data_IF_140527745634
#
_entry.id   IF_140527745634
#
_cell.length_a   1.000
_cell.length_b   1.000
_cell.length_c   1.000
_cell.angle_alpha   90.00
_cell.angle_beta   90.00
_cell.angle_gamma   90.00
#
_symmetry.space_group_name_H-M   'P 1'
#
loop_
_entity.id
_entity.type
_entity.pdbx_description
1 polymer ?
#
# COMPACT_ATOMS: atom_id res chain seq x y z
N UNK A 1 3.34 -22.43 -5.34
CA UNK A 1 4.96 -22.60 -5.55
C UNK A 1 5.88 -23.60 -6.23
N UNK A 2 5.40 -24.82 -5.32
CA UNK A 2 6.54 -26.21 -6.12
C UNK A 2 6.19 -26.48 -7.06
N UNK A 3 4.94 -26.32 -7.66
CA UNK A 3 3.99 -27.78 -9.02
C UNK A 3 4.31 -25.76 -9.81
N UNK A 4 4.28 -24.97 -9.66
CA UNK A 4 4.43 -23.48 -10.45
C UNK A 4 3.11 -23.54 -10.89
N UNK A 5 2.98 -22.23 -11.86
CA UNK A 5 2.01 -21.80 -12.75
C UNK A 5 2.58 -21.30 -14.05
N UNK A 6 1.26 -21.40 -14.86
CA UNK A 6 1.75 -20.29 -16.14
C UNK A 6 2.16 -18.77 -15.94
N UNK A 7 2.46 -18.34 -16.84
CA UNK A 7 2.62 -16.62 -16.37
C UNK A 7 1.11 -15.80 -17.42
N UNK A 8 0.67 -15.51 -16.87
CA UNK A 8 -0.03 -14.24 -17.46
C UNK A 8 0.37 -13.30 -18.40
N UNK A 9 -0.21 -12.77 -19.63
CA UNK A 9 0.38 -12.08 -20.41
C UNK A 9 1.24 -10.35 -19.73
N UNK A 10 -0.20 -10.14 -18.65
CA UNK A 10 0.45 -9.28 -17.81
C UNK A 10 0.92 -9.11 -16.90
N UNK A 11 1.18 -9.82 -16.08
CA UNK A 11 2.44 -10.42 -15.22
C UNK A 11 3.85 -10.85 -16.01
N UNK A 12 4.14 -11.33 -16.80
CA UNK A 12 4.84 -11.50 -18.00
C UNK A 12 5.65 -10.01 -18.20
N UNK A 13 4.84 -9.10 -19.04
CA UNK A 13 4.72 -7.86 -19.08
C UNK A 13 5.46 -7.03 -18.12
N UNK A 14 5.19 -6.77 -16.43
CA UNK A 14 5.56 -6.00 -15.35
C UNK A 14 6.67 -7.00 -14.99
N UNK A 15 7.07 -8.43 -14.99
CA UNK A 15 8.35 -9.07 -14.49
C UNK A 15 9.27 -8.47 -15.69
N UNK A 16 8.86 -8.71 -17.01
CA UNK A 16 10.56 -7.94 -17.91
C UNK A 16 10.36 -6.60 -18.13
N UNK A 17 9.50 -5.34 -17.31
CA UNK A 17 9.88 -4.71 -16.76
C UNK A 17 10.60 -4.24 -15.65
N UNK A 18 10.36 -5.08 -14.65
CA UNK A 18 11.19 -5.27 -13.37
C UNK A 18 12.30 -5.83 -13.66
N UNK A 19 12.75 -6.57 -14.26
CA UNK A 19 13.94 -7.61 -14.72
C UNK A 19 15.22 -6.30 -15.53
N UNK A 20 14.39 -5.57 -16.14
CA UNK A 20 14.65 -4.61 -17.24
C UNK A 20 15.49 -3.40 -15.98
N UNK A 21 14.66 -3.10 -15.41
CA UNK A 21 15.04 -2.10 -14.26
C UNK A 21 15.98 -2.47 -13.40
N UNK A 22 15.77 -3.65 -13.10
CA UNK A 22 16.60 -4.14 -11.99
C UNK A 22 17.63 -4.72 -12.58
N UNK A 23 18.30 -5.29 -13.60
CA UNK A 23 19.24 -5.93 -14.48
C UNK A 23 20.27 -4.46 -14.64
N UNK A 24 19.62 -3.17 -14.65
CA UNK A 24 20.51 -1.71 -15.11
C UNK A 24 21.00 -1.06 -13.55
N UNK A 25 20.28 -1.38 -12.39
CA UNK A 25 20.59 -0.53 -11.30
C UNK A 25 20.48 -0.90 -10.05
N UNK A 26 20.87 -2.72 -9.76
CA UNK A 26 21.02 -3.09 -8.46
C UNK A 26 22.17 -4.05 -9.24
N UNK A 27 23.94 -3.85 -8.69
CA UNK A 27 25.11 -4.77 -8.65
C UNK A 27 25.74 -5.28 -7.74
N UNK A 28 24.94 -4.72 -6.37
CA UNK A 28 25.40 -5.81 -4.87
C UNK A 28 25.18 -6.74 -5.15
N UNK A 29 25.60 -8.02 -4.45
CA UNK A 29 25.57 -9.19 -3.92
C UNK A 29 24.43 -9.56 -3.04
N UNK A 30 23.70 -8.39 -2.39
CA UNK A 30 22.68 -8.36 -1.90
C UNK A 30 21.54 -9.19 -3.01
N UNK A 31 21.63 -8.30 -4.30
CA UNK A 31 20.54 -8.54 -5.03
C UNK A 31 20.38 -10.10 -6.04
N UNK A 32 21.84 -10.54 -5.61
CA UNK A 32 21.87 -12.33 -6.43
C UNK A 32 20.57 -13.02 -6.14
N UNK A 33 19.82 -12.78 -5.20
CA UNK A 33 19.10 -14.11 -4.82
C UNK A 33 18.00 -13.47 -5.46
N UNK A 34 17.16 -12.49 -5.50
CA UNK A 34 16.27 -11.88 -6.63
C UNK A 34 16.74 -12.12 -7.69
N UNK A 35 17.65 -12.04 -8.60
CA UNK A 35 17.91 -12.96 -10.49
C UNK A 35 17.63 -14.25 -10.38
N UNK A 36 18.44 -14.98 -9.04
CA UNK A 36 18.51 -16.08 -9.15
C UNK A 36 17.01 -17.16 -9.36
N UNK A 37 16.36 -16.32 -8.70
CA UNK A 37 14.98 -16.88 -8.06
C UNK A 37 13.55 -16.00 -9.42
N UNK A 38 13.99 -15.00 -9.54
CA UNK A 38 12.95 -14.27 -10.82
C UNK A 38 12.88 -14.27 -11.61
N UNK A 39 14.61 -14.60 -11.80
CA UNK A 39 15.30 -14.80 -13.28
C UNK A 39 16.35 -15.72 -13.49
N UNK A 40 15.79 -17.44 -13.11
CA UNK A 40 16.71 -18.16 -13.11
C UNK A 40 17.59 -17.98 -14.58
N UNK A 41 16.82 -18.18 -15.57
CA UNK A 41 17.50 -18.18 -16.71
C UNK A 41 18.40 -16.79 -17.50
N UNK A 42 18.65 -16.09 -16.58
CA UNK A 42 19.05 -15.09 -17.41
C UNK A 42 18.01 -13.80 -17.55
N UNK A 43 16.53 -13.78 -17.56
CA UNK A 43 15.60 -13.34 -18.14
C UNK A 43 14.77 -13.95 -17.31
N UNK A 44 13.64 -12.57 -17.55
CA UNK A 44 12.59 -12.78 -16.96
C UNK A 44 11.69 -13.23 -17.55
N UNK A 45 10.90 -14.31 -17.33
CA UNK A 45 9.86 -16.03 -17.54
C UNK A 45 8.99 -14.99 -18.55
N UNK A 46 8.73 -16.01 -19.75
CA UNK A 46 7.53 -15.14 -21.20
C UNK A 46 5.98 -15.75 -20.40
N UNK A 47 5.12 -14.90 -21.32
CA UNK A 47 3.75 -15.51 -21.06
C UNK A 47 3.70 -16.84 -21.39
N UNK A 48 2.76 -17.73 -20.73
CA UNK A 48 2.04 -18.95 -20.70
C UNK A 48 3.39 -20.00 -20.56
N UNK A 49 4.93 -19.39 -20.48
CA UNK A 49 5.88 -20.08 -19.34
C UNK A 49 5.65 -20.40 -18.09
N UNK A 50 5.89 -22.00 -17.84
CA UNK A 50 6.03 -22.40 -16.37
C UNK A 50 7.01 -21.68 -15.55
N UNK A 51 6.66 -20.82 -14.47
CA UNK A 51 7.56 -20.17 -12.98
C UNK A 51 7.00 -21.62 -11.87
N UNK A 52 8.15 -21.50 -11.39
CA UNK A 52 7.91 -22.28 -10.10
C UNK A 52 9.13 -21.53 -9.09
N UNK A 53 9.19 -21.95 -7.64
CA UNK A 53 10.32 -21.49 -6.71
C UNK A 53 9.74 -22.35 -5.41
N UNK A 54 10.88 -23.15 -5.61
CA UNK A 54 11.03 -24.22 -4.26
C UNK A 54 11.12 -23.73 -3.06
N UNK A 55 12.20 -22.45 -2.74
CA UNK A 55 12.29 -21.77 -1.60
C UNK A 55 11.18 -21.07 -1.21
N UNK A 56 10.09 -20.52 -2.03
CA UNK A 56 8.97 -20.14 -1.91
C UNK A 56 7.68 -21.20 -0.94
N UNK A 57 8.08 -22.60 -1.55
CA UNK A 57 7.54 -23.63 -1.39
C UNK A 57 7.73 -23.82 0.17
N UNK A 58 8.94 -24.14 0.38
CA UNK A 58 9.51 -24.78 1.73
C UNK A 58 9.35 -23.16 2.95
N UNK A 59 9.72 -22.41 2.64
CA UNK A 59 8.77 -21.02 3.32
C UNK A 59 7.55 -20.87 3.99
N UNK A 60 6.69 -21.35 2.71
CA UNK A 60 5.16 -21.10 3.36
C UNK A 60 4.50 -22.21 4.16
N UNK A 61 5.43 -23.18 3.74
CA UNK A 61 5.03 -24.86 4.32
C UNK A 61 5.62 -24.89 5.85
N UNK A 62 6.78 -23.88 6.06
CA UNK A 62 7.31 -23.18 7.11
C UNK A 62 6.32 -22.58 8.16
N UNK A 63 6.01 -21.59 7.53
CA UNK A 63 5.16 -20.45 7.90
C UNK A 63 3.71 -21.32 8.54
N UNK A 64 3.37 -22.56 7.40
CA UNK A 64 1.64 -23.00 7.91
C UNK A 64 1.98 -23.70 9.46
N UNK A 65 2.94 -24.47 9.00
CA UNK A 65 3.43 -25.65 9.93
C UNK A 65 4.18 -24.92 11.50
N UNK A 66 4.05 -23.73 11.36
CA UNK A 66 4.84 -23.09 12.53
C UNK A 66 3.55 -22.23 12.79
N UNK A 67 2.27 -21.81 12.80
CA UNK A 67 1.51 -20.57 12.70
C UNK A 67 2.24 -19.21 13.02
N UNK A 68 2.98 -19.31 11.26
CA UNK A 68 4.32 -17.90 11.64
C UNK A 68 5.16 -17.69 12.00
N UNK A 69 4.84 -18.79 13.41
CA UNK A 69 6.05 -18.49 14.65
C UNK A 69 7.29 -18.25 13.91
N UNK A 70 7.82 -19.24 13.04
CA UNK A 70 9.31 -19.12 12.09
C UNK A 70 9.85 -17.96 11.57
N UNK A 71 8.85 -17.48 11.04
CA UNK A 71 8.84 -15.87 10.50
C UNK A 71 9.39 -14.67 11.32
N UNK A 72 8.56 -14.61 12.67
CA UNK A 72 9.27 -13.89 13.40
C UNK A 72 10.10 -13.86 14.70
N UNK A 73 9.98 -15.31 14.61
CA UNK A 73 10.99 -15.84 16.17
C UNK A 73 11.64 -17.00 15.67
N UNK A 74 11.50 -17.80 14.96
CA UNK A 74 12.34 -19.15 14.48
C UNK A 74 13.57 -19.16 13.22
N UNK A 75 13.48 -19.76 12.49
CA UNK A 75 14.52 -19.89 11.76
C UNK A 75 14.58 -19.30 10.54
N UNK A 76 13.25 -18.64 9.91
CA UNK A 76 13.21 -17.51 8.93
C UNK A 76 13.33 -16.50 9.57
N UNK A 77 13.24 -16.07 10.66
CA UNK A 77 13.45 -14.53 11.52
C UNK A 77 14.75 -14.68 11.34
N UNK A 78 15.76 -15.69 11.56
CA UNK A 78 17.09 -16.00 11.75
C UNK A 78 17.94 -15.57 10.46
N UNK A 79 17.38 -16.01 9.37
CA UNK A 79 18.06 -16.31 7.97
C UNK A 79 17.64 -14.78 7.68
N UNK A 80 16.55 -14.55 7.99
CA UNK A 80 16.44 -12.54 7.46
C UNK A 80 17.06 -11.74 8.20
N UNK A 81 17.86 -12.06 9.76
CA UNK A 81 18.47 -11.27 10.35
C UNK A 81 19.71 -11.03 9.63
N UNK A 82 20.27 -12.44 9.66
CA UNK A 82 22.03 -13.02 9.15
C UNK A 82 22.21 -11.85 7.79
N UNK A 83 20.84 -12.59 6.58
CA UNK A 83 20.81 -11.19 5.48
C UNK A 83 21.37 -10.18 5.56
N UNK A 84 19.91 -9.56 6.21
CA UNK A 84 20.22 -8.05 7.25
C UNK A 84 21.77 -7.90 7.17
N UNK A 85 22.14 -8.43 8.35
CA UNK A 85 23.67 -8.27 8.97
C UNK A 85 24.72 -8.22 8.06
N UNK A 86 24.82 -9.27 7.43
CA UNK A 86 25.54 -9.46 5.97
C UNK A 86 25.49 -8.23 4.90
N UNK A 87 24.69 -7.78 5.02
CA UNK A 87 24.41 -6.67 3.67
C UNK A 87 24.42 -5.14 4.51
N UNK A 88 24.46 -5.10 5.89
CA UNK A 88 24.60 -3.55 6.28
C UNK A 88 23.06 -3.14 6.74
N UNK A 89 22.38 -4.15 6.20
CA UNK A 89 20.96 -3.50 6.62
C UNK A 89 20.55 -3.09 7.97
N UNK A 90 19.72 -2.88 7.95
CA UNK A 90 18.82 -2.47 9.70
C UNK A 90 18.15 -3.23 10.41
N UNK A 91 17.42 -3.94 9.64
CA UNK A 91 16.65 -5.33 10.35
C UNK A 91 16.96 -6.37 10.82
N UNK A 92 16.62 -6.51 12.20
CA UNK A 92 17.14 -6.99 13.55
C UNK A 92 16.05 -8.52 13.62
N UNK A 93 16.96 -9.82 14.11
CA UNK A 93 15.92 -10.52 14.67
C UNK A 93 15.06 -10.25 15.59
N UNK A 94 15.25 -9.03 16.67
CA UNK A 94 14.48 -8.21 17.45
C UNK A 94 13.30 -7.27 16.92
N UNK A 95 13.78 -6.95 15.84
CA UNK A 95 12.60 -6.07 15.23
C UNK A 95 11.49 -7.06 15.00
N UNK A 96 11.72 -8.23 14.12
CA UNK A 96 11.06 -9.43 13.74
C UNK A 96 9.98 -10.08 15.00
N UNK A 97 10.71 -10.30 16.27
CA UNK A 97 10.25 -10.96 17.42
C UNK A 97 9.30 -9.76 18.43
N UNK A 98 9.85 -8.70 18.05
CA UNK A 98 8.61 -7.37 18.38
C UNK A 98 8.09 -7.10 18.12
N UNK A 99 7.45 -7.28 16.73
CA UNK A 99 6.35 -7.35 15.89
C UNK A 99 5.01 -7.82 16.25
N UNK A 100 4.40 -7.44 16.07
CA UNK A 100 2.74 -8.06 16.40
C UNK A 100 1.57 -7.32 15.56
N UNK A 101 0.88 -7.68 14.83
CA UNK A 101 -0.29 -7.34 14.49
C UNK A 101 -1.13 -6.30 15.29
N UNK A 102 -1.58 -5.39 14.99
CA UNK A 102 -2.32 -4.54 15.66
C UNK A 102 -3.71 -4.58 15.20
N UNK A 103 -4.77 -5.16 16.05
CA UNK A 103 -6.46 -4.73 15.68
C UNK A 103 -6.56 -3.18 16.22
N UNK A 104 -7.01 -2.76 14.61
CA UNK A 104 -7.93 -1.60 14.80
C UNK A 104 -9.17 -0.99 14.52
N UNK A 105 -9.80 -0.29 15.24
CA UNK A 105 -10.80 0.33 15.18
C UNK A 105 -11.36 0.52 14.01
N UNK A 106 -12.04 0.13 12.63
CA UNK A 106 -12.10 1.06 11.64
C UNK A 106 -12.95 2.51 11.94
N UNK A 107 -12.22 3.03 10.73
CA UNK A 107 -13.25 4.30 10.67
C UNK A 107 -13.86 4.63 9.82
N UNK A 108 -15.15 5.57 9.67
CA UNK A 108 -15.88 5.85 8.74
C UNK A 108 -16.74 7.02 8.37
N UNK A 109 -17.39 7.17 7.73
CA UNK A 109 -17.96 8.82 7.63
C UNK A 109 -19.61 7.90 6.41
N UNK A 110 -20.53 8.76 6.94
CA UNK A 110 -22.29 8.63 6.25
C UNK A 110 -22.03 9.21 5.07
N UNK A 111 -22.03 8.87 4.14
CA UNK A 111 -22.11 9.09 2.88
C UNK A 111 -23.83 9.09 2.00
N UNK A 112 -24.70 9.87 2.19
CA UNK A 112 -26.01 9.93 1.88
C UNK A 112 -26.25 8.73 2.21
N UNK A 113 -26.52 8.30 3.61
CA UNK A 113 -27.23 6.92 3.80
C UNK A 113 -26.56 5.80 4.00
N UNK A 114 -25.62 5.63 3.74
CA UNK A 114 -24.55 4.84 3.94
C UNK A 114 -22.82 4.53 4.37
N UNK A 115 -22.73 4.41 5.66
CA UNK A 115 -20.92 4.09 5.92
C UNK A 115 -19.80 3.73 5.14
N UNK A 116 -19.40 4.41 5.04
CA UNK A 116 -18.00 4.10 3.99
C UNK A 116 -17.14 3.96 5.14
N UNK A 117 -16.22 2.61 5.44
CA UNK A 117 -15.33 2.02 5.89
C UNK A 117 -13.68 2.01 5.55
N UNK A 118 -13.24 2.94 6.43
CA UNK A 118 -11.65 2.45 6.10
C UNK A 118 -10.75 2.26 7.17
N UNK A 119 -9.69 1.48 7.00
CA UNK A 119 -8.68 0.96 7.61
C UNK A 119 -7.93 2.79 8.21
N UNK A 120 -7.74 2.75 9.74
CA UNK A 120 -7.22 4.20 10.74
C UNK A 120 -5.60 4.73 9.51
N UNK A 121 -5.45 5.75 9.91
CA UNK A 121 -3.50 5.75 9.85
C UNK A 121 -3.38 4.43 10.78
N UNK A 122 -1.99 3.88 10.39
CA UNK A 122 -0.92 4.80 9.18
C UNK A 122 -1.93 4.28 8.06
N UNK A 123 -2.88 3.77 7.69
CA UNK A 123 -3.43 4.00 6.39
C UNK A 123 -4.00 5.18 5.37
N UNK A 124 -3.73 5.13 4.47
CA UNK A 124 -4.34 6.30 3.80
C UNK A 124 -5.71 6.39 3.03
N UNK A 125 -6.65 5.74 3.88
CA UNK A 125 -7.80 5.54 3.06
C UNK A 125 -8.79 6.40 3.91
N UNK A 126 -7.93 7.04 4.92
CA UNK A 126 -8.87 8.77 5.49
C UNK A 126 -8.78 9.60 4.40
N UNK A 127 -8.21 9.53 3.14
CA UNK A 127 -8.33 10.53 2.14
C UNK A 127 -9.66 10.01 1.63
N UNK A 128 -9.69 8.82 1.25
CA UNK A 128 -11.12 8.80 0.40
C UNK A 128 -12.26 9.32 1.41
N UNK A 129 -12.44 9.20 2.93
CA UNK A 129 -13.27 9.45 3.56
C UNK A 129 -13.51 11.09 3.78
N UNK A 130 -12.32 11.90 3.82
CA UNK A 130 -12.41 13.16 3.69
C UNK A 130 -12.96 13.69 2.36
N UNK A 131 -12.54 13.28 1.32
CA UNK A 131 -13.17 13.62 -0.31
C UNK A 131 -14.60 13.64 -0.44
N UNK A 132 -15.22 12.25 0.57
CA UNK A 132 -16.37 11.93 0.49
C UNK A 132 -17.42 12.72 1.71
N UNK A 133 -16.58 12.79 2.41
CA UNK A 133 -17.27 14.30 3.51
C UNK A 133 -17.30 15.69 2.57
N UNK A 134 -16.52 15.79 2.04
CA UNK A 134 -16.26 16.94 1.40
C UNK A 134 -17.55 16.98 0.42
N UNK A 135 -17.68 16.16 -0.52
CA UNK A 135 -18.85 15.98 -1.91
C UNK A 135 -20.46 16.05 -0.85
N UNK A 136 -20.46 15.47 0.39
CA UNK A 136 -21.48 15.26 0.80
C UNK A 136 -22.49 16.43 0.88
N UNK A 137 -21.83 17.63 0.94
CA UNK A 137 -22.82 18.57 0.83
C UNK A 137 -23.02 19.50 -0.99
N UNK A 138 -22.56 18.45 -1.75
CA UNK A 138 -23.25 18.59 -3.00
C UNK A 138 -24.00 17.77 -3.74
N UNK A 139 -24.79 18.48 -4.58
CA UNK A 139 -25.82 17.36 -5.27
C UNK A 139 -25.24 16.90 -6.60
N UNK A 140 -25.77 15.55 -6.95
CA UNK A 140 -24.70 14.59 -8.10
C UNK A 140 -26.28 14.36 -8.74
N UNK A 141 -26.13 14.79 -9.82
CA UNK A 141 -27.81 14.30 -10.95
C UNK A 141 -27.27 12.96 -12.26
N UNK A 142 -25.63 13.06 -12.58
CA UNK A 142 -25.64 12.20 -13.42
C UNK A 142 -23.89 12.02 -13.03
N UNK A 143 -23.99 11.13 -13.18
CA UNK A 143 -22.44 10.55 -13.33
C UNK A 143 -21.43 11.36 -14.37
N UNK A 144 -21.93 11.59 -15.17
CA UNK A 144 -20.69 11.77 -16.64
C UNK A 144 -21.39 13.06 -16.95
N UNK A 145 -20.69 13.90 -15.71
CA UNK A 145 -21.00 15.52 -15.96
C UNK A 145 -19.93 15.98 -15.38
N UNK A 146 -19.74 17.39 -16.25
CA UNK A 146 -18.34 18.44 -15.92
C UNK A 146 -18.33 18.61 -14.80
N UNK A 147 -19.57 19.21 -13.87
CA UNK A 147 -19.21 19.47 -12.67
C UNK A 147 -19.39 18.29 -11.53
N UNK A 148 -19.85 17.23 -12.06
CA UNK A 148 -19.59 15.97 -11.29
C UNK A 148 -18.22 16.09 -11.02
N UNK A 149 -17.29 15.51 -12.45
CA UNK A 149 -16.04 15.78 -12.13
C UNK A 149 -15.01 16.79 -11.42
N UNK A 150 -15.39 17.92 -11.56
CA UNK A 150 -14.45 18.88 -11.26
C UNK A 150 -14.77 18.97 -9.86
N UNK A 151 -15.99 18.74 -8.80
CA UNK A 151 -16.45 18.45 -7.50
C UNK A 151 -15.23 17.50 -7.16
N UNK A 152 -15.21 16.40 -7.91
CA UNK A 152 -14.90 15.03 -7.57
C UNK A 152 -13.15 15.65 -7.19
N UNK A 153 -12.75 15.64 -8.32
CA UNK A 153 -11.18 16.42 -8.82
C UNK A 153 -10.88 16.97 -7.74
N UNK A 154 -11.20 18.52 -7.42
CA UNK A 154 -11.32 19.17 -5.99
C UNK A 154 -11.03 18.63 -5.32
N UNK A 155 -12.17 18.28 -4.50
CA UNK A 155 -12.52 17.24 -3.13
C UNK A 155 -11.24 16.27 -3.17
N UNK A 156 -10.70 15.58 -3.78
CA UNK A 156 -9.97 14.65 -3.92
C UNK A 156 -8.52 15.42 -3.74
N UNK A 157 -7.90 15.86 -4.58
CA UNK A 157 -6.87 16.83 -4.14
C UNK A 157 -7.57 17.74 -2.85
N UNK A 158 -7.89 18.21 -2.26
CA UNK A 158 -8.17 18.91 -0.95
C UNK A 158 -7.59 17.86 -0.05
N UNK A 159 -8.54 16.67 -0.23
CA UNK A 159 -8.25 15.59 0.88
C UNK A 159 -6.83 15.11 0.49
N UNK A 160 -5.86 15.07 -0.38
CA UNK A 160 -4.84 14.42 -0.88
C UNK A 160 -3.90 15.71 -0.42
N UNK A 161 -4.02 16.45 -0.15
CA UNK A 161 -3.15 17.84 0.14
C UNK A 161 -2.79 17.58 1.62
N UNK A 162 -4.14 17.25 2.59
CA UNK A 162 -4.44 16.84 4.05
C UNK A 162 -3.62 15.83 4.41
N UNK A 163 -3.78 14.75 3.72
CA UNK A 163 -3.41 13.39 3.53
C UNK A 163 -1.87 13.64 3.90
N UNK A 164 -1.58 13.82 2.69
CA UNK A 164 0.17 14.35 2.50
C UNK A 164 0.96 14.70 4.27
N UNK A 165 -0.10 16.00 4.53
CA UNK A 165 0.72 16.84 5.55
C UNK A 165 0.00 16.17 6.67
N UNK A 166 -0.88 15.42 7.10
CA UNK A 166 -1.48 14.93 8.04
C UNK A 166 -1.12 13.15 8.45
N UNK A 167 -1.47 12.19 7.41
CA UNK A 167 -1.04 10.90 7.78
C UNK A 167 -0.20 10.29 7.93
N UNK A 168 -0.15 9.90 9.02
CA UNK A 168 1.59 8.64 9.36
C UNK A 168 1.24 8.02 10.34
N UNK A 169 1.59 6.87 11.02
CA UNK A 169 1.81 6.46 12.34
C UNK A 169 0.66 7.53 13.32
N UNK A 170 -0.16 6.88 14.07
CA UNK A 170 -1.36 7.45 14.80
C UNK A 170 -0.99 8.27 15.90
N UNK A 171 0.20 7.50 16.66
CA UNK A 171 1.36 8.50 18.04
C UNK A 171 1.81 9.04 17.64
N UNK A 172 2.22 9.64 15.90
CA UNK A 172 2.96 10.90 15.72
C UNK A 172 1.96 11.58 15.06
N UNK A 173 1.03 11.67 15.00
CA UNK A 173 -0.41 12.49 14.58
C UNK A 173 -0.69 13.46 15.44
N UNK A 174 -0.28 14.98 14.97
CA UNK A 174 -0.58 16.11 15.69
C UNK A 174 -2.12 16.47 15.50
N UNK A 175 -3.05 15.56 14.47
CA UNK A 175 -4.51 15.96 14.20
C UNK A 175 -5.10 14.61 14.52
N UNK A 176 -6.10 14.65 15.33
CA UNK A 176 -6.94 13.59 15.09
C UNK A 176 -7.88 12.91 13.82
N UNK A 177 -7.99 11.78 13.31
CA UNK A 177 -8.59 11.71 12.52
C UNK A 177 -10.41 12.02 12.40
N UNK A 178 -10.89 12.02 13.95
CA UNK A 178 -12.46 12.41 13.98
C UNK A 178 -11.96 14.17 13.78
N UNK A 179 -11.06 15.02 13.83
CA UNK A 179 -11.03 16.17 13.52
C UNK A 179 -10.98 16.71 12.08
N UNK A 180 -10.25 15.94 11.01
CA UNK A 180 -9.91 15.47 9.94
C UNK A 180 -11.39 15.67 9.10
N UNK A 181 -11.89 13.87 9.88
CA UNK A 181 -13.62 13.98 9.52
C UNK A 181 -14.60 14.37 10.15
N UNK A 182 -14.23 15.77 10.92
CA UNK A 182 -15.60 16.66 10.94
C UNK A 182 -16.12 17.49 9.59
N UNK A 183 -17.31 17.53 10.29
CA UNK A 183 -18.22 18.33 9.10
C UNK A 183 -18.15 19.24 8.65
N UNK A 184 -17.24 20.20 10.03
CA UNK A 184 -16.83 21.57 10.16
C UNK A 184 -15.94 22.20 9.58
N UNK A 185 -15.28 20.52 9.64
CA UNK A 185 -13.69 20.68 8.52
C UNK A 185 -14.13 20.45 6.94
N UNK A 186 -14.74 19.52 6.85
CA UNK A 186 -15.41 19.32 5.43
C UNK A 186 -16.18 20.71 4.89
N UNK A 187 -16.81 21.22 5.61
CA UNK A 187 -17.55 22.92 5.18
C UNK A 187 -16.61 23.64 5.02
N UNK A 188 -15.30 24.09 5.65
CA UNK A 188 -14.28 24.60 5.27
C UNK A 188 -13.75 24.27 4.37
N UNK A 189 -13.15 22.89 3.92
CA UNK A 189 -12.67 23.01 3.07
C UNK A 189 -13.08 22.83 1.66
N UNK A 190 -14.61 21.94 1.08
CA UNK A 190 -15.52 22.26 0.56
C UNK A 190 -15.76 24.14 0.03
N UNK A 191 -15.33 25.02 0.75
CA UNK A 191 -15.47 26.29 0.29
C UNK A 191 -14.63 26.50 -0.57
N UNK A 192 -13.24 25.53 -0.40
CA UNK A 192 -11.86 26.34 -1.52
C UNK A 192 -12.45 25.49 -2.93
N UNK A 193 -13.43 24.68 -3.32
CA UNK A 193 -13.91 24.45 -4.55
C UNK A 193 -14.56 25.45 -5.26
N UNK A 194 -13.90 26.20 -5.99
CA UNK A 194 -14.66 27.99 -6.58
C UNK A 194 -15.04 26.53 -8.45
N UNK A 195 -15.55 27.54 -9.37
CA UNK A 195 -15.41 27.35 -10.42
C UNK A 195 -14.77 26.99 -11.06
N UNK A 196 -13.06 27.17 -10.74
CA UNK A 196 -12.00 27.23 -11.63
C UNK A 196 -11.42 26.41 -10.82
N UNK A 197 -10.19 25.16 -11.86
CA UNK A 197 -9.38 24.41 -11.03
C UNK A 197 -8.33 25.08 -10.10
N UNK A 198 -8.08 24.35 -8.78
CA UNK A 198 -7.19 25.42 -7.50
C UNK A 198 -6.12 24.55 -7.60
N UNK A 199 -5.12 25.00 -6.70
CA UNK A 199 -3.83 24.11 -6.45
C UNK A 199 -4.17 23.27 -4.88
N UNK A 200 -3.74 22.18 -4.62
CA UNK A 200 -4.08 21.54 -3.97
C UNK A 200 -2.92 22.12 -2.46
N UNK A 201 -3.91 22.52 -1.53
CA UNK A 201 -2.87 23.31 -0.51
C UNK A 201 -3.51 22.68 0.94
N UNK A 202 -2.65 22.30 1.49
CA UNK A 202 -3.10 21.95 2.93
C UNK A 202 -3.72 22.92 3.89
#
# INVERSE_FOLDING_TARGET
>A
ARKGYPLSPTLAKYWQRAFNIYRQNLRGEEFKHWFDTFAPQGRAPQAGEMWRSEDHARTLEEIADTEARSFYQGRLAAEIDRFSRQHQGYIRGEDLADFQPEWVDPISVNYRGYDVWEIPPNGQGLVALMALNILRGFAFSCREDELTFHRQIEAIKLAFADGKRFITDSRSMFVSPSQLLSEQYAAQRRQLIGGEAAQPLA
#
